data_IF_336320172705
#
_entry.id   IF_336320172705
#
_cell.length_a   1.000
_cell.length_b   1.000
_cell.length_c   1.000
_cell.angle_alpha   90.00
_cell.angle_beta   90.00
_cell.angle_gamma   90.00
#
_symmetry.space_group_name_H-M   'P 1'
#
loop_
_entity.id
_entity.type
_entity.pdbx_description
1 polymer ?
#
# COMPACT_ATOMS: atom_id res chain seq x y z
N UNK A 1 -3.87 -0.72 14.24
CA UNK A 1 -3.98 -0.29 12.86
C UNK A 1 -3.16 -0.98 11.77
N UNK A 2 -4.26 -1.37 11.58
CA UNK A 2 -3.68 -2.59 10.50
C UNK A 2 -4.90 -2.27 8.64
N UNK A 3 -4.65 -0.48 8.63
CA UNK A 3 -5.03 -0.50 6.95
C UNK A 3 -3.70 -0.68 6.74
N UNK A 4 -2.87 -1.47 5.97
CA UNK A 4 -1.55 -1.18 5.16
C UNK A 4 -1.56 0.09 4.67
N UNK A 5 -1.42 1.35 5.30
CA UNK A 5 -0.51 2.46 4.63
C UNK A 5 0.55 2.33 3.44
N UNK A 6 0.43 1.56 2.04
CA UNK A 6 1.91 1.80 1.62
C UNK A 6 2.23 3.28 1.47
N UNK A 7 3.21 3.78 2.12
CA UNK A 7 4.39 5.13 2.23
C UNK A 7 5.04 4.76 1.49
N UNK A 8 4.87 5.60 0.27
CA UNK A 8 6.16 5.86 -0.99
C UNK A 8 7.74 6.24 0.03
N UNK A 9 8.58 5.47 -0.05
CA UNK A 9 9.96 5.78 0.03
C UNK A 9 10.32 6.10 -0.92
N UNK A 10 11.47 7.61 -1.12
CA UNK A 10 11.64 7.87 -1.83
C UNK A 10 13.89 7.48 -2.37
N UNK A 11 13.80 6.69 -1.06
CA UNK A 11 14.99 6.12 -0.84
C UNK A 11 15.18 5.31 0.45
N UNK A 12 14.83 3.78 -0.10
CA UNK A 12 14.83 2.98 1.02
C UNK A 12 15.81 2.60 1.63
N UNK A 13 16.94 3.04 1.45
CA UNK A 13 18.36 3.31 2.04
C UNK A 13 18.94 4.29 2.75
N UNK A 14 17.63 5.24 2.82
CA UNK A 14 18.03 6.38 3.31
C UNK A 14 17.34 6.24 4.76
N UNK A 15 17.94 6.59 5.81
CA UNK A 15 17.20 6.73 7.14
C UNK A 15 16.13 7.17 7.52
N UNK A 16 15.95 8.68 7.28
CA UNK A 16 15.17 9.43 6.99
C UNK A 16 13.36 9.36 7.29
N UNK A 17 13.99 8.59 5.30
CA UNK A 17 12.75 8.23 4.37
C UNK A 17 12.58 6.48 5.51
N UNK A 18 13.05 6.25 5.66
CA UNK A 18 12.53 5.03 6.39
C UNK A 18 12.17 5.09 7.84
N UNK A 19 12.72 5.90 8.64
CA UNK A 19 11.33 6.78 9.57
C UNK A 19 10.77 7.07 9.37
N UNK A 20 10.36 7.84 8.10
CA UNK A 20 8.73 8.41 7.76
C UNK A 20 7.91 6.70 7.57
N UNK A 21 8.64 5.97 7.15
CA UNK A 21 7.90 4.62 7.02
C UNK A 21 7.74 4.02 8.42
N UNK A 22 8.11 4.41 9.40
CA UNK A 22 8.32 3.35 10.82
C UNK A 22 8.92 2.15 10.35
N UNK A 23 9.96 2.05 9.63
CA UNK A 23 10.89 1.09 9.76
C UNK A 23 12.43 1.40 9.76
N UNK A 24 13.10 2.43 10.24
CA UNK A 24 14.10 2.83 10.50
C UNK A 24 14.60 1.84 10.86
N UNK A 25 14.39 0.76 11.47
CA UNK A 25 15.12 -0.72 12.24
C UNK A 25 14.72 -1.79 11.24
N UNK A 26 14.39 -1.72 10.72
CA UNK A 26 13.83 -2.93 9.56
C UNK A 26 15.55 -3.14 8.53
N UNK A 27 15.28 -4.79 8.95
CA UNK A 27 16.09 -5.60 8.13
C UNK A 27 16.22 -6.37 6.93
N UNK A 28 17.28 -6.03 6.53
CA UNK A 28 17.42 -6.31 4.83
C UNK A 28 17.21 -8.05 4.56
N UNK A 29 16.59 -8.63 4.22
CA UNK A 29 16.75 -10.01 4.05
C UNK A 29 17.15 -10.56 3.56
N UNK A 30 18.42 -11.75 3.33
CA UNK A 30 19.43 -11.88 2.39
C UNK A 30 18.49 -12.65 0.62
N UNK A 31 19.52 -12.60 -0.07
CA UNK A 31 18.79 -13.31 -1.09
C UNK A 31 18.76 -14.77 -1.16
N UNK A 32 19.07 -15.10 -0.47
CA UNK A 32 19.30 -16.71 0.00
C UNK A 32 18.12 -17.23 1.05
N UNK A 33 17.18 -16.07 1.35
CA UNK A 33 16.16 -16.91 2.44
C UNK A 33 14.80 -17.14 1.57
N UNK A 34 14.03 -18.10 1.90
CA UNK A 34 13.01 -18.75 1.09
C UNK A 34 12.25 -17.53 0.97
N UNK A 35 11.40 -16.99 1.84
CA UNK A 35 10.61 -16.17 1.44
C UNK A 35 11.18 -14.45 0.37
N UNK A 36 12.66 -14.40 0.55
CA UNK A 36 12.80 -13.48 -1.16
C UNK A 36 12.57 -14.01 -2.16
N UNK A 37 12.84 -15.23 -2.62
CA UNK A 37 13.05 -16.28 -3.68
C UNK A 37 11.50 -16.05 -3.71
N UNK A 38 10.84 -16.69 -3.48
CA UNK A 38 9.24 -16.67 -3.09
C UNK A 38 8.33 -15.61 -3.94
N UNK A 39 8.98 -14.45 -3.06
CA UNK A 39 8.27 -13.01 -3.46
C UNK A 39 8.73 -12.33 -4.96
N UNK A 40 10.36 -13.02 -4.94
CA UNK A 40 10.97 -12.36 -6.34
C UNK A 40 10.23 -13.17 -7.35
N UNK A 41 9.75 -14.64 -7.24
CA UNK A 41 9.19 -15.35 -8.13
C UNK A 41 7.35 -14.61 -8.73
N UNK A 42 6.61 -14.05 -7.23
CA UNK A 42 5.53 -13.41 -7.27
C UNK A 42 5.66 -12.11 -8.43
N UNK A 43 6.90 -11.46 -7.61
CA UNK A 43 7.24 -9.80 -8.85
C UNK A 43 7.68 -10.14 -10.30
N UNK A 44 8.16 -11.19 -10.29
CA UNK A 44 8.51 -11.41 -11.80
C UNK A 44 6.90 -11.82 -12.76
N UNK A 45 5.98 -12.51 -12.18
CA UNK A 45 4.78 -13.00 -12.45
C UNK A 45 4.12 -11.75 -13.03
N UNK A 46 3.78 -10.82 -11.77
CA UNK A 46 3.28 -9.40 -11.91
C UNK A 46 4.11 -8.69 -12.67
N UNK A 47 5.36 -8.89 -13.32
CA UNK A 47 5.81 -7.86 -14.59
C UNK A 47 6.86 -6.80 -14.44
N UNK A 48 7.38 -7.43 -12.92
CA UNK A 48 8.60 -6.68 -12.55
C UNK A 48 9.59 -6.79 -13.24
N UNK A 49 10.62 -6.38 -14.26
CA UNK A 49 11.22 -6.45 -15.37
C UNK A 49 12.31 -6.67 -14.24
N UNK A 50 12.79 -6.36 -13.48
CA UNK A 50 14.29 -6.72 -12.72
C UNK A 50 13.94 -7.05 -11.03
N UNK A 51 13.24 -7.96 -10.79
CA UNK A 51 12.99 -8.95 -9.57
C UNK A 51 13.79 -9.15 -9.07
N UNK A 52 15.27 -9.75 -9.37
CA UNK A 52 16.08 -10.15 -8.52
C UNK A 52 16.92 -8.75 -8.10
N UNK A 53 16.54 -7.41 -8.34
CA UNK A 53 17.29 -6.59 -8.25
C UNK A 53 16.05 -5.96 -6.50
N UNK A 54 15.07 -6.55 -6.31
CA UNK A 54 13.71 -5.86 -5.17
C UNK A 54 15.15 -6.33 -4.17
N UNK A 55 14.66 -5.04 -3.09
CA UNK A 55 15.12 -5.75 -1.84
C UNK A 55 14.38 -6.23 -0.76
N UNK A 56 13.91 -6.82 0.15
CA UNK A 56 12.63 -6.94 1.11
C UNK A 56 13.47 -7.07 2.27
N UNK A 57 12.45 -6.01 3.10
CA UNK A 57 13.04 -6.10 4.34
C UNK A 57 11.98 -6.17 5.17
N UNK A 58 12.46 -6.71 6.48
CA UNK A 58 11.93 -7.42 7.17
C UNK A 58 11.30 -6.11 8.79
N UNK A 59 10.58 -5.47 8.86
CA UNK A 59 9.90 -4.90 10.52
C UNK A 59 8.91 -4.70 11.32
N UNK A 60 9.28 -4.78 12.16
CA UNK A 60 8.28 -5.54 13.43
C UNK A 60 7.07 -4.29 13.88
N UNK A 61 7.86 -2.92 13.32
CA UNK A 61 7.06 -1.87 13.42
C UNK A 61 6.33 -1.49 13.13
N UNK A 62 6.40 -2.00 11.72
CA UNK A 62 5.50 -1.10 10.71
C UNK A 62 4.26 -2.24 10.08
N UNK A 63 3.14 -1.49 10.49
CA UNK A 63 1.90 -2.22 10.62
C UNK A 63 1.29 -2.25 8.58
N UNK A 64 2.06 -2.20 7.91
CA UNK A 64 1.28 -2.19 6.67
C UNK A 64 3.15 -3.01 5.92
N UNK A 65 2.65 -2.90 4.53
CA UNK A 65 3.88 -3.27 3.27
C UNK A 65 4.03 -1.99 2.75
N UNK A 66 5.33 -1.25 2.98
CA UNK A 66 5.68 -0.25 2.27
C UNK A 66 6.47 -0.57 0.67
N UNK A 67 6.66 0.63 0.38
CA UNK A 67 7.50 0.40 -0.78
C UNK A 67 8.04 1.31 -1.23
N UNK A 68 9.48 1.24 -1.35
CA UNK A 68 10.53 2.62 -1.88
C UNK A 68 10.77 2.18 -3.01
N UNK A 69 11.17 3.00 -3.97
CA UNK A 69 11.56 2.94 -5.12
C UNK A 69 12.97 4.40 -5.35
N UNK A 70 14.47 3.97 -5.33
CA UNK A 70 14.85 4.66 -6.00
C UNK A 70 15.51 4.64 -7.73
N UNK A 71 16.36 5.51 -8.41
CA UNK A 71 16.60 5.54 -9.58
C UNK A 71 17.66 3.68 -10.18
N UNK A 72 17.78 2.99 -9.50
CA UNK A 72 18.65 1.92 -9.36
C UNK A 72 17.71 0.45 -8.61
N UNK A 73 17.06 0.65 -7.56
CA UNK A 73 16.65 -0.24 -6.75
C UNK A 73 15.06 -0.09 -6.59
N UNK A 74 14.20 -1.07 -6.10
CA UNK A 74 13.01 -0.86 -5.59
C UNK A 74 13.07 -1.76 -4.16
N UNK A 75 12.39 -1.47 -3.00
CA UNK A 75 12.06 -2.22 -1.78
C UNK A 75 11.38 -2.18 -1.37
N UNK A 76 10.78 -3.68 -0.81
CA UNK A 76 9.14 -4.03 -0.06
C UNK A 76 9.21 -3.94 0.82
N UNK A 77 9.36 -3.08 1.86
CA UNK A 77 9.39 -3.82 3.47
C UNK A 77 7.91 -4.27 3.48
N UNK A 78 8.83 -5.49 4.17
CA UNK A 78 7.28 -6.64 4.95
C UNK A 78 7.07 -6.57 6.41
N UNK A 79 5.70 -6.32 7.00
CA UNK A 79 5.65 -6.50 8.19
C UNK A 79 6.14 -7.89 8.67
N UNK A 80 5.84 -8.04 9.80
CA UNK A 80 6.93 -9.62 10.46
C UNK A 80 5.65 -9.96 10.64
N UNK A 81 4.30 -10.20 10.96
CA UNK A 81 2.82 -10.72 10.76
C UNK A 81 3.04 -11.94 9.35
N UNK A 82 3.47 -11.44 8.40
CA UNK A 82 3.68 -11.39 6.83
C UNK A 82 4.77 -12.36 6.79
N UNK A 83 5.80 -12.24 7.17
CA UNK A 83 6.68 -13.23 7.00
C UNK A 83 6.18 -14.33 8.06
N UNK A 84 6.00 -14.12 9.43
CA UNK A 84 6.17 -15.22 10.09
C UNK A 84 4.74 -16.05 9.26
N UNK A 85 3.63 -15.34 8.66
CA UNK A 85 2.52 -16.16 8.64
C UNK A 85 3.01 -17.10 7.28
N UNK A 86 4.14 -16.85 6.16
CA UNK A 86 4.99 -17.79 5.40
C UNK A 86 5.56 -18.74 6.09
N UNK A 87 5.99 -18.61 7.08
CA UNK A 87 6.78 -19.47 7.71
C UNK A 87 5.94 -21.04 9.30
N UNK A 88 5.06 -20.00 9.09
CA UNK A 88 3.60 -20.87 9.84
C UNK A 88 3.01 -22.14 9.06
N UNK A 89 2.51 -23.18 9.71
CA UNK A 89 2.14 -24.42 8.89
C UNK A 89 0.54 -23.63 8.77
N UNK A 90 -0.46 -24.72 8.50
CA UNK A 90 -1.93 -24.32 8.39
C UNK A 90 -2.12 -24.40 9.54
N UNK A 91 -2.22 -24.84 10.26
CA UNK A 91 -3.07 -24.83 11.84
C UNK A 91 -2.38 -23.75 12.79
N UNK A 92 -1.04 -23.28 12.51
CA UNK A 92 -0.64 -22.25 13.67
C UNK A 92 -0.96 -21.31 12.84
N UNK A 93 -1.25 -21.18 11.94
CA UNK A 93 -2.20 -20.04 11.01
C UNK A 93 -3.59 -19.30 11.41
N UNK A 94 -4.76 -20.52 11.40
CA UNK A 94 -5.57 -20.54 11.63
C UNK A 94 -5.72 -20.31 13.05
N UNK A 95 -5.06 -20.75 13.98
CA UNK A 95 -5.00 -20.57 15.00
C UNK A 95 -4.99 -19.05 15.91
N UNK A 96 -3.89 -19.08 15.26
CA UNK A 96 -3.07 -17.25 15.85
C UNK A 96 -3.91 -16.11 14.92
N UNK A 97 -4.93 -15.85 14.05
CA UNK A 97 -5.48 -15.01 13.06
C UNK A 97 -4.43 -14.62 12.46
N UNK A 98 -3.50 -15.76 11.47
CA UNK A 98 -2.40 -14.83 10.55
C UNK A 98 -3.10 -14.82 9.22
N UNK A 99 -2.56 -13.99 8.38
CA UNK A 99 -2.67 -14.57 6.67
C UNK A 99 -2.56 -15.66 6.05
N UNK A 100 -3.49 -16.27 5.26
CA UNK A 100 -3.28 -17.45 4.48
C UNK A 100 -2.64 -17.16 3.47
N UNK A 101 -1.84 -18.46 2.48
CA UNK A 101 -0.85 -18.10 2.00
C UNK A 101 -0.84 -17.12 0.64
N UNK A 102 -2.90 -17.34 0.59
CA UNK A 102 -2.84 -16.68 -0.75
C UNK A 102 -3.52 -15.04 -0.60
N UNK A 103 -3.29 -15.02 1.03
CA UNK A 103 -3.19 -13.08 1.02
C UNK A 103 -1.63 -12.79 0.93
N UNK A 104 -1.29 -13.59 1.54
CA UNK A 104 -0.12 -13.08 1.47
C UNK A 104 0.89 -13.29 -0.20
N UNK A 105 0.39 -14.08 -0.95
CA UNK A 105 0.28 -13.89 -2.37
C UNK A 105 0.26 -12.41 -3.01
N UNK A 106 -1.59 -12.16 -2.51
CA UNK A 106 -2.23 -10.89 -2.66
C UNK A 106 -1.33 -10.17 -2.44
N UNK A 107 -0.80 -9.23 -0.98
CA UNK A 107 -0.37 -8.22 -1.08
C UNK A 107 0.98 -8.01 -1.19
N UNK A 108 1.82 -9.84 -1.89
CA UNK A 108 3.20 -8.61 -2.19
C UNK A 108 3.08 -8.34 -3.78
N UNK A 109 2.35 -9.52 -4.20
CA UNK A 109 1.85 -9.12 -6.16
C UNK A 109 1.21 -7.66 -5.95
N UNK A 110 0.45 -7.26 -4.72
CA UNK A 110 -0.24 -5.77 -4.98
C UNK A 110 1.07 -4.77 -4.73
N UNK A 111 2.04 -4.94 -4.15
CA UNK A 111 3.12 -3.75 -3.47
C UNK A 111 4.01 -3.89 -5.14
N UNK A 112 4.19 -5.48 -5.60
CA UNK A 112 4.88 -5.41 -7.05
C UNK A 112 4.08 -4.55 -8.17
N UNK A 113 2.82 -4.57 -8.12
CA UNK A 113 2.43 -3.59 -9.57
C UNK A 113 2.49 -2.49 -8.74
N UNK A 114 2.51 -2.15 -8.20
CA UNK A 114 2.71 -0.54 -7.85
C UNK A 114 3.99 -0.19 -8.35
N UNK A 115 5.02 -0.94 -8.31
CA UNK A 115 6.45 -0.98 -8.78
C UNK A 115 6.54 -0.97 -10.25
N UNK A 116 5.89 -2.29 -10.75
CA UNK A 116 5.55 -2.39 -12.17
C UNK A 116 5.21 -1.01 -13.00
N UNK A 117 3.94 -0.53 -12.41
CA UNK A 117 2.97 0.76 -13.04
C UNK A 117 3.77 1.86 -12.92
N UNK A 118 5.06 1.82 -12.01
CA UNK A 118 5.56 3.05 -11.80
C UNK A 118 4.61 3.99 -10.87
N UNK A 119 3.87 3.91 -10.27
CA UNK A 119 2.87 3.79 -9.26
C UNK A 119 3.44 5.28 -8.19
N UNK A 120 4.55 5.58 -7.55
CA UNK A 120 5.99 6.19 -7.78
C UNK A 120 5.61 6.97 -8.34
N UNK A 121 5.78 7.21 -9.34
CA UNK A 121 6.40 8.59 -10.14
C UNK A 121 5.00 9.14 -10.21
N UNK A 122 3.96 8.41 -10.50
CA UNK A 122 2.52 9.50 -10.82
C UNK A 122 2.18 9.97 -9.57
N UNK A 123 2.36 9.49 -8.50
CA UNK A 123 2.10 9.63 -7.04
C UNK A 123 2.53 11.31 -6.91
N UNK A 124 3.96 10.81 -7.04
CA UNK A 124 4.53 12.85 -6.81
C UNK A 124 4.72 13.53 -7.89
N UNK A 125 3.97 13.07 -9.14
CA UNK A 125 3.97 13.96 -9.71
C UNK A 125 2.03 15.07 -9.73
N UNK A 126 1.78 14.26 -9.01
CA UNK A 126 0.22 14.72 -9.04
C UNK A 126 0.01 15.69 -8.05
N UNK A 127 0.98 16.02 -7.14
CA UNK A 127 1.14 17.16 -6.21
C UNK A 127 0.99 18.46 -6.93
N UNK A 128 2.62 18.61 -7.40
CA UNK A 128 2.80 19.58 -8.35
C UNK A 128 1.45 19.93 -9.61
N UNK A 129 1.35 19.17 -10.02
CA UNK A 129 0.40 19.22 -11.35
C UNK A 129 -1.16 19.71 -10.91
N UNK A 130 -1.39 19.38 -9.06
CA UNK A 130 -2.42 19.68 -8.77
C UNK A 130 -2.53 21.13 -8.08
N UNK A 131 -1.38 21.32 -7.76
CA UNK A 131 -0.84 23.07 -7.53
C UNK A 131 -1.23 24.16 -8.73
N UNK A 132 -0.29 23.37 -9.73
CA UNK A 132 -0.77 24.47 -11.12
C UNK A 132 -2.03 24.61 -11.26
N UNK A 133 -2.96 23.21 -11.51
CA UNK A 133 -4.37 23.62 -11.51
C UNK A 133 -5.07 24.24 -10.11
N UNK A 134 -4.95 23.96 -9.68
CA UNK A 134 -5.37 25.00 -8.31
C UNK A 134 -4.87 26.16 -8.79
N UNK A 135 -3.95 26.87 -8.92
CA UNK A 135 -3.49 28.11 -9.06
C UNK A 135 -4.32 28.77 -10.56
N UNK A 136 -4.21 28.32 -11.89
CA UNK A 136 -5.33 28.29 -12.22
C UNK A 136 -6.88 28.58 -12.24
N UNK A 137 -7.07 27.96 -11.23
CA UNK A 137 -8.47 28.27 -11.13
C UNK A 137 -8.78 28.84 -10.35
N UNK A 138 -7.85 29.44 -9.04
CA UNK A 138 -7.87 30.36 -8.36
C UNK A 138 -8.29 31.53 -8.70
N UNK A 139 -7.07 32.26 -9.73
CA UNK A 139 -6.97 33.42 -10.44
C UNK A 139 -7.95 33.65 -10.90
N UNK A 140 -9.30 33.02 -11.31
CA UNK A 140 -10.28 33.01 -11.82
C UNK A 140 -11.59 34.07 -11.37
N UNK A 141 -11.15 33.14 -9.69
CA UNK A 141 -12.51 33.93 -8.79
C UNK A 141 -12.04 34.75 -8.02
N UNK A 142 -12.84 35.97 -8.03
CA UNK A 142 -12.36 37.18 -7.50
C UNK A 142 -12.75 37.11 -6.27
N UNK A 143 -13.52 36.38 -5.38
CA UNK A 143 -13.97 36.15 -4.06
C UNK A 143 -12.79 35.59 -2.98
N UNK A 144 -11.97 35.90 -2.53
CA UNK A 144 -11.11 35.69 -1.54
C UNK A 144 -10.98 34.13 -1.08
N UNK A 145 -12.10 33.94 -0.25
CA UNK A 145 -12.46 32.99 0.30
C UNK A 145 -13.21 31.63 -0.46
N UNK A 146 -13.48 32.23 -1.68
CA UNK A 146 -14.52 30.80 -2.50
C UNK A 146 -13.17 30.52 -3.32
N UNK A 147 -12.08 30.99 -3.72
CA UNK A 147 -10.88 30.57 -4.33
C UNK A 147 -9.74 29.83 -3.38
N UNK A 148 -9.96 30.14 -2.15
CA UNK A 148 -8.88 29.80 -0.47
C UNK A 148 -9.70 27.95 -1.23
N UNK A 149 -11.16 27.80 -0.87
CA UNK A 149 -12.08 26.83 -0.97
C UNK A 149 -11.84 25.81 -1.61
N UNK A 150 -11.88 26.67 -3.04
CA UNK A 150 -11.76 25.67 -4.23
C UNK A 150 -10.57 25.15 -4.45
N UNK A 151 -9.39 26.03 -4.02
CA UNK A 151 -8.02 25.64 -4.35
C UNK A 151 -7.74 24.53 -3.25
N UNK A 152 -8.31 24.54 -2.26
CA UNK A 152 -8.07 23.72 -0.76
C UNK A 152 -8.50 22.25 -1.63
N UNK A 153 -9.57 22.31 -1.96
CA UNK A 153 -11.03 20.83 -2.78
C UNK A 153 -9.88 20.48 -3.62
N UNK A 154 -9.83 21.33 -4.80
CA UNK A 154 -8.83 20.74 -5.82
C UNK A 154 -7.75 19.60 -5.87
N UNK A 155 -7.26 20.63 -4.67
CA UNK A 155 -5.69 19.98 -4.44
C UNK A 155 -6.09 18.25 -3.39
N UNK A 156 -7.02 18.35 -2.70
CA UNK A 156 -7.40 17.28 -1.63
C UNK A 156 -8.06 16.41 -2.98
N UNK A 157 -8.90 16.65 -3.66
CA UNK A 157 -9.45 15.95 -4.63
C UNK A 157 -8.95 15.08 -5.60
N UNK A 158 -8.05 16.11 -6.29
CA UNK A 158 -7.09 15.65 -6.98
C UNK A 158 -6.22 14.55 -6.61
N UNK A 159 -5.62 14.72 -5.19
CA UNK A 159 -4.91 13.47 -4.65
C UNK A 159 -5.26 12.21 -4.38
N UNK A 160 -6.86 12.36 -3.77
CA UNK A 160 -7.69 11.55 -3.07
C UNK A 160 -8.25 10.32 -5.11
N UNK A 161 -8.14 11.17 -5.56
CA UNK A 161 -8.88 10.38 -7.06
C UNK A 161 -7.36 10.03 -7.87
N UNK A 162 -5.91 10.40 -7.41
CA UNK A 162 -5.28 10.08 -7.84
C UNK A 162 -5.07 8.95 -7.33
N UNK A 163 -5.01 8.91 -5.70
CA UNK A 163 -4.36 7.72 -5.27
C UNK A 163 -5.67 6.30 -5.36
N UNK A 164 -6.81 6.49 -5.52
CA UNK A 164 -7.92 5.49 -5.48
C UNK A 164 -7.59 4.89 -7.02
N UNK A 165 -7.35 5.73 -8.07
CA UNK A 165 -6.84 5.04 -9.09
C UNK A 165 -5.81 4.51 -9.47
N UNK A 166 -4.64 4.35 -8.49
CA UNK A 166 -3.28 4.03 -8.13
C UNK A 166 -3.77 2.38 -7.81
N UNK A 167 -4.47 2.50 -6.90
CA UNK A 167 -4.90 1.29 -6.16
C UNK A 167 -5.60 0.40 -7.22
N UNK A 168 -6.40 0.66 -7.68
CA UNK A 168 -7.49 0.12 -8.72
C UNK A 168 -6.64 -0.49 -9.91
N UNK A 169 -6.01 0.39 -10.12
CA UNK A 169 -4.92 -0.01 -11.28
C UNK A 169 -4.02 -1.38 -10.48
N UNK A 170 -3.36 -1.30 -9.14
CA UNK A 170 -2.57 -1.94 -8.65
C UNK A 170 -3.51 -3.84 -8.45
N UNK A 171 -5.02 -3.44 -8.20
CA UNK A 171 -5.41 -4.83 -7.71
C UNK A 171 -5.89 -5.03 -9.17
N UNK A 172 -6.35 -4.65 -10.28
CA UNK A 172 -6.57 -5.21 -11.93
C UNK A 172 -5.53 -5.68 -12.37
N UNK A 173 -4.16 -5.48 -12.11
CA UNK A 173 -2.93 -6.05 -12.48
C UNK A 173 -2.57 -7.18 -11.59
N UNK A 174 -2.87 -7.05 -10.39
CA UNK A 174 -2.81 -8.52 -9.45
C UNK A 174 -3.85 -9.37 -10.28
N UNK A 175 -5.09 -9.33 -10.30
CA UNK A 175 -6.18 -9.98 -10.25
C UNK A 175 -5.55 -10.58 -11.88
N UNK A 176 -5.26 -10.01 -13.21
CA UNK A 176 -4.83 -9.99 -14.28
C UNK A 176 -3.78 -11.16 -14.15
N UNK A 177 -2.70 -11.38 -13.12
CA UNK A 177 -1.60 -12.02 -12.72
C UNK A 177 -1.98 -13.30 -11.60
N UNK A 178 -3.32 -13.59 -11.71
CA UNK A 178 -3.72 -14.97 -10.53
C UNK A 178 -4.08 -14.71 -9.48
N UNK A 179 -3.85 -13.74 -8.43
CA UNK A 179 -3.77 -13.59 -7.26
C UNK A 179 -5.22 -12.85 -6.61
N UNK A 180 -5.95 -12.52 -7.14
CA UNK A 180 -7.22 -11.94 -6.86
C UNK A 180 -8.23 -12.45 -6.07
N UNK A 181 -7.66 -14.07 -6.00
CA UNK A 181 -8.98 -14.49 -4.80
C UNK A 181 -8.32 -14.39 -2.93
N UNK A 182 -7.04 -13.78 -2.95
CA UNK A 182 -6.36 -13.92 -2.52
C UNK A 182 -6.88 -12.39 -1.33
N UNK A 183 -6.94 -11.33 -2.29
CA UNK A 183 -6.97 -10.13 -2.35
C UNK A 183 -8.71 -10.41 -1.40
N UNK A 184 -9.79 -10.90 -2.27
CA UNK A 184 -11.08 -11.13 -1.82
C UNK A 184 -10.23 -11.64 0.53
N UNK A 185 -10.06 -12.63 0.46
CA UNK A 185 -9.90 -13.43 1.78
C UNK A 185 -9.23 -12.00 2.44
N UNK A 186 -8.11 -11.18 2.01
CA UNK A 186 -7.49 -10.47 2.69
C UNK A 186 -8.37 -9.03 2.98
N UNK A 187 -8.99 -8.91 2.33
CA UNK A 187 -10.07 -7.19 2.26
C UNK A 187 -11.41 -7.44 3.55
N UNK A 188 -11.74 -9.23 3.24
CA UNK A 188 -12.75 -9.80 4.47
C UNK A 188 -12.30 -9.60 5.62
N UNK A 189 -10.90 -10.25 5.92
CA UNK A 189 -10.31 -10.01 7.43
C UNK A 189 -10.03 -8.96 7.72
N UNK A 190 -9.59 -7.92 7.02
CA UNK A 190 -9.42 -6.66 7.24
C UNK A 190 -10.25 -5.88 7.80
N UNK A 191 -11.64 -6.66 7.26
CA UNK A 191 -13.16 -6.00 7.70
C UNK A 191 -13.66 -6.13 8.81
N UNK A 192 -13.23 -7.65 9.12
CA UNK A 192 -13.49 -8.12 10.52
C UNK A 192 -12.75 -7.35 11.73
N UNK A 193 -11.36 -7.16 11.49
CA UNK A 193 -10.57 -6.31 12.40
C UNK A 193 -11.19 -5.31 12.46
N UNK A 194 -11.61 -4.24 11.75
CA UNK A 194 -11.84 -2.54 11.41
C UNK A 194 -12.99 -2.51 12.24
N UNK A 195 -14.46 -3.39 12.12
CA UNK A 195 -15.43 -3.56 12.54
C UNK A 195 -15.08 -3.90 14.29
N UNK A 196 -14.07 -5.15 15.31
CA UNK A 196 -13.73 -5.06 16.29
C UNK A 196 -13.27 -4.04 16.86
N UNK A 197 -12.33 -3.11 16.09
CA UNK A 197 -11.44 -1.41 16.31
C UNK A 197 -12.73 -0.74 16.51
N UNK A 198 -13.83 -0.83 15.76
CA UNK A 198 -14.63 0.19 15.73
C UNK A 198 -15.74 -0.19 17.11
N UNK A 199 -16.14 -1.31 17.62
CA UNK A 199 -16.54 -1.04 18.44
C UNK A 199 -16.13 -1.18 19.89
N UNK A 200 -14.76 -1.53 19.74
CA UNK A 200 -13.54 -1.26 21.24
C UNK A 200 -13.50 0.35 21.08
N UNK A 201 -13.52 0.48 19.92
CA UNK A 201 -12.66 2.46 19.96
C UNK A 201 -13.91 3.53 19.79
N UNK A 202 -15.28 2.80 19.48
CA UNK A 202 -16.58 3.54 19.45
C UNK A 202 -15.70 4.51 18.00
N UNK A 203 -14.80 4.32 17.21
CA UNK A 203 -14.54 5.30 16.24
C UNK A 203 -15.60 5.73 15.08
N UNK A 204 -16.27 6.89 15.14
CA UNK A 204 -17.58 7.07 13.59
C UNK A 204 -16.63 7.22 12.27
N UNK A 205 -15.12 7.01 12.54
CA UNK A 205 -14.38 7.00 11.31
C UNK A 205 -14.93 5.41 10.34
N UNK A 206 -15.36 4.35 10.96
CA UNK A 206 -15.36 3.22 10.90
C UNK A 206 -16.78 3.17 10.72
N UNK A 207 -17.47 2.42 9.54
CA UNK A 207 -18.92 1.74 8.85
C UNK A 207 -19.07 1.18 9.95
N UNK A 208 -20.54 0.53 10.36
CA UNK A 208 -21.29 -0.48 10.92
C UNK A 208 -20.44 -2.08 9.60
N UNK A 209 -20.05 -1.63 8.35
CA UNK A 209 -19.41 -2.75 7.57
C UNK A 209 -17.63 -3.07 7.92
N UNK A 210 -17.39 -2.14 8.54
CA UNK A 210 -15.66 -2.48 8.55
C UNK A 210 -15.03 -1.59 7.94
N UNK A 211 -15.41 -0.56 6.82
CA UNK A 211 -14.97 0.21 6.18
C UNK A 211 -14.16 1.56 6.82
N UNK A 212 -13.27 2.28 6.05
CA UNK A 212 -12.95 3.65 6.30
C UNK A 212 -13.67 4.67 5.64
N UNK A 213 -14.41 6.19 6.79
CA UNK A 213 -15.13 6.63 6.32
C UNK A 213 -13.63 7.53 4.78
N UNK A 214 -14.43 6.92 3.87
CA UNK A 214 -13.63 7.23 2.42
C UNK A 214 -12.76 6.19 1.62
N UNK A 215 -12.95 4.94 2.14
CA UNK A 215 -11.99 3.82 1.61
C UNK A 215 -13.73 3.36 1.05
N UNK A 216 -14.08 3.68 -0.07
CA UNK A 216 -14.80 3.10 -1.20
C UNK A 216 -13.77 2.74 -2.08
N UNK A 217 -13.11 1.16 -1.75
CA UNK A 217 -12.79 0.10 -2.30
C UNK A 217 -13.84 -1.01 -2.68
N UNK A 218 -14.51 -0.44 -4.10
CA UNK A 218 -15.20 -1.37 -3.88
C UNK A 218 -15.00 -2.37 -4.98
N UNK A 219 -14.90 -3.84 -4.93
CA UNK A 219 -14.30 -4.69 -6.52
C UNK A 219 -15.75 -4.11 -7.21
N UNK A 220 -15.77 -3.66 -8.21
CA UNK A 220 -16.80 -4.47 -9.42
C UNK A 220 -16.27 -5.19 -10.32
#
# INVERSE_FOLDING_TARGET
MSGYAAYTIAEPTNVFMLRQANAETSVLLQNSDPFVQYASKIASQVGIRFAGSLEFRLSEQNAGTSLGINLTKACIIVPLELYTAYHSNESDRSNADLPSLAEIDFVIAHECAHIADNHMIISRAAFPISLFGAYSLISKISNKWLAAIAGCATLLLTNVCVSRQIEYRADAIVAKAGFGPGGVQFFKRSQVRNCEVRELTKSPMITESGDYLGTQCILC
#
